data_IF_355709894979
#
_entry.id   IF_355709894979
#
_cell.length_a   1.000
_cell.length_b   1.000
_cell.length_c   1.000
_cell.angle_alpha   90.00
_cell.angle_beta   90.00
_cell.angle_gamma   90.00
#
_symmetry.space_group_name_H-M   'P 1'
#
loop_
_entity.id
_entity.type
_entity.pdbx_description
1 polymer ?
#
# COMPACT_ATOMS: atom_id res chain seq x y z
N UNK A 1 4.67 -69.46 -48.59
CA UNK A 1 5.13 -68.34 -49.10
C UNK A 1 3.79 -67.48 -48.13
N UNK A 2 4.53 -66.26 -47.48
CA UNK A 2 4.24 -65.60 -46.75
C UNK A 2 4.36 -64.01 -46.63
N UNK A 3 2.81 -63.66 -47.08
CA UNK A 3 2.88 -62.04 -47.38
C UNK A 3 3.64 -61.06 -46.71
N UNK A 4 4.30 -59.93 -46.61
CA UNK A 4 5.36 -59.42 -46.32
C UNK A 4 4.61 -58.40 -45.65
N UNK A 5 5.01 -58.39 -44.54
CA UNK A 5 4.30 -57.49 -43.24
C UNK A 5 4.69 -55.91 -43.46
N UNK A 6 3.71 -55.33 -43.39
CA UNK A 6 3.79 -54.16 -43.75
C UNK A 6 4.44 -52.95 -43.09
N UNK A 7 5.06 -52.15 -42.94
CA UNK A 7 6.25 -51.34 -42.57
C UNK A 7 5.04 -50.83 -41.14
N UNK A 8 5.65 -50.58 -40.36
CA UNK A 8 4.84 -49.97 -38.70
C UNK A 8 4.67 -48.66 -39.23
N UNK A 9 3.38 -48.48 -39.28
CA UNK A 9 2.40 -46.88 -39.02
C UNK A 9 3.63 -46.06 -38.52
N UNK A 10 4.35 -44.93 -38.98
CA UNK A 10 4.92 -44.15 -38.15
C UNK A 10 4.16 -43.51 -37.07
N UNK A 11 4.21 -43.60 -35.75
CA UNK A 11 2.91 -42.75 -35.00
C UNK A 11 2.89 -41.05 -35.59
N UNK A 12 2.16 -41.01 -36.22
CA UNK A 12 1.97 -39.42 -36.47
C UNK A 12 2.28 -38.85 -34.56
N UNK A 13 3.49 -38.14 -34.60
CA UNK A 13 3.86 -37.23 -33.42
C UNK A 13 1.90 -36.46 -33.37
N UNK A 14 1.34 -36.51 -32.47
CA UNK A 14 0.21 -35.92 -32.02
C UNK A 14 0.80 -34.51 -31.05
N UNK A 15 1.20 -33.44 -32.36
CA UNK A 15 1.25 -32.31 -32.13
C UNK A 15 0.16 -31.89 -31.06
N UNK A 16 0.18 -31.51 -29.74
CA UNK A 16 -0.80 -31.17 -28.81
C UNK A 16 -1.49 -29.66 -29.47
N UNK A 17 -0.64 -29.27 -30.10
CA UNK A 17 -1.50 -27.70 -30.67
C UNK A 17 -1.91 -27.67 -31.89
N UNK A 18 -1.94 -29.29 -32.67
CA UNK A 18 -2.31 -29.53 -33.53
C UNK A 18 -4.11 -29.60 -33.31
N UNK A 19 -3.91 -30.85 -32.24
CA UNK A 19 -5.51 -31.47 -32.14
C UNK A 19 -6.01 -30.46 -30.89
N UNK A 20 -5.22 -29.27 -30.65
CA UNK A 20 -6.24 -28.37 -30.09
C UNK A 20 -7.18 -27.17 -31.02
N UNK A 21 -6.38 -26.92 -32.12
CA UNK A 21 -6.60 -26.20 -33.13
C UNK A 21 -7.92 -26.66 -34.17
N UNK A 22 -7.93 -28.00 -34.64
CA UNK A 22 -9.10 -28.98 -34.63
C UNK A 22 -10.29 -28.88 -33.71
N UNK A 23 -9.88 -29.07 -32.76
CA UNK A 23 -11.28 -28.58 -31.59
C UNK A 23 -11.44 -27.62 -31.24
N UNK A 24 -11.10 -26.47 -31.41
CA UNK A 24 -11.55 -24.99 -31.56
C UNK A 24 -12.43 -24.82 -33.32
N UNK A 25 -12.25 -25.53 -34.23
CA UNK A 25 -12.62 -25.80 -35.30
C UNK A 25 -13.95 -26.41 -35.15
N UNK A 26 -13.79 -27.46 -35.05
CA UNK A 26 -15.05 -27.98 -34.95
C UNK A 26 -16.13 -27.73 -33.74
N UNK A 27 -15.87 -27.00 -32.97
CA UNK A 27 -17.04 -26.34 -32.27
C UNK A 27 -16.88 -24.87 -31.93
N UNK A 28 -17.75 -24.11 -31.80
CA UNK A 28 -17.81 -22.35 -31.57
C UNK A 28 -18.02 -22.36 -29.61
N UNK A 29 -18.35 -23.65 -28.93
CA UNK A 29 -18.43 -23.36 -27.78
C UNK A 29 -16.80 -23.92 -27.23
N UNK A 30 -15.80 -24.56 -27.46
CA UNK A 30 -14.23 -24.62 -27.41
C UNK A 30 -13.79 -23.21 -26.95
N UNK A 31 -14.08 -22.46 -28.72
CA UNK A 31 -13.30 -21.13 -28.30
C UNK A 31 -13.57 -20.69 -26.97
N UNK A 32 -15.46 -20.65 -26.49
CA UNK A 32 -16.07 -19.76 -25.70
C UNK A 32 -15.02 -20.25 -24.01
N UNK A 33 -15.15 -21.61 -24.16
CA UNK A 33 -14.34 -22.35 -22.76
C UNK A 33 -12.67 -21.83 -22.88
N UNK A 34 -12.44 -21.85 -23.96
CA UNK A 34 -10.48 -21.69 -23.69
C UNK A 34 -10.58 -19.79 -23.39
N UNK A 35 -11.97 -19.46 -23.98
CA UNK A 35 -11.56 -18.04 -22.60
C UNK A 35 -11.58 -17.76 -21.56
N UNK A 36 -12.87 -18.80 -21.36
CA UNK A 36 -13.32 -18.63 -19.65
C UNK A 36 -11.91 -19.29 -18.79
N UNK A 37 -10.85 -20.45 -19.80
CA UNK A 37 -9.79 -20.84 -18.67
C UNK A 37 -8.69 -20.41 -19.05
N UNK A 38 -8.42 -19.19 -19.92
CA UNK A 38 -7.93 -18.32 -19.64
C UNK A 38 -7.70 -16.85 -18.94
N UNK A 39 -9.03 -16.47 -18.87
CA UNK A 39 -9.47 -15.92 -17.68
C UNK A 39 -9.28 -16.01 -16.28
N UNK A 40 -9.48 -17.53 -15.96
CA UNK A 40 -9.26 -18.17 -14.62
C UNK A 40 -7.95 -18.25 -14.41
N UNK A 41 -6.91 -18.45 -15.47
CA UNK A 41 -5.65 -18.51 -15.02
C UNK A 41 -4.93 -17.46 -15.09
N UNK A 42 -5.16 -15.95 -15.69
CA UNK A 42 -5.02 -15.42 -15.47
C UNK A 42 -5.48 -14.71 -13.97
N UNK A 43 -6.67 -14.51 -13.21
CA UNK A 43 -7.02 -14.21 -12.00
C UNK A 43 -6.62 -15.11 -10.78
N UNK A 44 -6.17 -16.59 -10.83
CA UNK A 44 -5.37 -17.24 -10.14
C UNK A 44 -4.02 -16.56 -10.25
N UNK A 45 -3.21 -16.34 -11.48
CA UNK A 45 -1.86 -15.63 -11.62
C UNK A 45 -1.84 -14.43 -10.49
N UNK A 46 -2.87 -13.52 -10.71
CA UNK A 46 -3.48 -12.17 -9.86
C UNK A 46 -3.35 -12.25 -8.25
N UNK A 47 -4.26 -13.62 -8.05
CA UNK A 47 -4.48 -14.06 -6.82
C UNK A 47 -3.01 -14.87 -6.53
N UNK A 48 -2.10 -14.99 -6.68
CA UNK A 48 -0.72 -15.93 -6.57
C UNK A 48 -0.14 -14.55 -6.12
N UNK A 49 -0.04 -13.63 -7.03
CA UNK A 49 0.96 -12.48 -6.90
C UNK A 49 0.69 -11.12 -5.73
N UNK A 50 -0.61 -11.69 -5.83
CA UNK A 50 -1.21 -9.68 -5.01
C UNK A 50 -1.26 -10.23 -3.52
N UNK A 51 -0.15 -10.00 -2.34
CA UNK A 51 -0.71 -10.61 -1.33
C UNK A 51 -2.03 -10.25 -0.34
N UNK A 52 -2.96 -9.01 -1.04
CA UNK A 52 -3.24 -8.77 -0.37
C UNK A 52 -5.08 -8.99 -0.70
N UNK A 53 -6.21 -9.85 -0.49
CA UNK A 53 -7.12 -10.42 -1.41
C UNK A 53 -7.71 -8.94 -1.97
N UNK A 54 -7.76 -7.98 -1.26
CA UNK A 54 -8.57 -6.95 -1.84
C UNK A 54 -8.37 -6.29 -3.02
N UNK A 55 -7.01 -6.09 -2.93
CA UNK A 55 -6.36 -5.44 -4.27
C UNK A 55 -6.15 -6.64 -5.38
N UNK A 56 -5.96 -7.83 -4.51
CA UNK A 56 -6.38 -9.26 -5.65
C UNK A 56 -7.52 -9.02 -6.78
N UNK A 57 -8.69 -8.97 -5.89
CA UNK A 57 -10.32 -8.52 -6.46
C UNK A 57 -10.25 -7.81 -7.45
N UNK A 58 -9.94 -6.31 -6.88
CA UNK A 58 -9.77 -5.06 -7.70
C UNK A 58 -9.34 -5.28 -9.33
N UNK A 59 -8.02 -5.50 -9.31
CA UNK A 59 -6.84 -5.98 -10.30
C UNK A 59 -7.76 -6.73 -11.13
N UNK A 60 -8.50 -8.18 -10.26
CA UNK A 60 -9.07 -9.14 -11.48
C UNK A 60 -10.32 -8.63 -11.96
N UNK A 61 -11.30 -7.67 -11.29
CA UNK A 61 -12.09 -6.70 -11.49
C UNK A 61 -11.81 -6.30 -12.84
N UNK A 62 -10.58 -5.36 -12.94
CA UNK A 62 -9.96 -4.15 -13.75
C UNK A 62 -9.61 -4.84 -14.78
N UNK A 63 -8.86 -6.26 -15.02
CA UNK A 63 -8.54 -6.85 -16.23
C UNK A 63 -9.48 -7.58 -16.84
N UNK A 64 -10.86 -8.25 -15.94
CA UNK A 64 -11.71 -8.72 -16.51
C UNK A 64 -12.65 -7.88 -17.30
N UNK A 65 -13.12 -6.20 -16.55
CA UNK A 65 -13.59 -5.28 -17.53
C UNK A 65 -12.72 -4.59 -18.99
N UNK A 66 -11.33 -4.87 -18.81
CA UNK A 66 -10.56 -4.72 -19.98
C UNK A 66 -10.90 -5.94 -20.67
N UNK A 67 -10.59 -6.79 -20.28
CA UNK A 67 -10.50 -8.03 -21.78
C UNK A 67 -12.01 -8.12 -22.31
N UNK A 68 -13.76 -7.95 -21.31
CA UNK A 68 -14.25 -7.75 -22.11
C UNK A 68 -15.06 -6.49 -22.70
N UNK A 69 -14.15 -5.49 -22.38
CA UNK A 69 -14.37 -4.41 -23.30
C UNK A 69 -13.37 -4.48 -24.44
N UNK A 70 -12.31 -5.32 -24.77
CA UNK A 70 -11.46 -5.78 -26.07
C UNK A 70 -12.37 -6.55 -26.54
N UNK A 71 -13.27 -7.66 -26.14
CA UNK A 71 -13.72 -8.38 -26.88
C UNK A 71 -15.49 -8.13 -27.16
N UNK A 72 -16.00 -7.24 -26.62
CA UNK A 72 -16.99 -6.90 -27.23
C UNK A 72 -16.42 -5.63 -28.49
N UNK A 73 -15.24 -4.56 -28.47
CA UNK A 73 -14.93 -4.28 -29.49
C UNK A 73 -14.43 -5.10 -31.01
N UNK A 74 -13.49 -6.44 -30.65
CA UNK A 74 -13.49 -7.05 -31.73
C UNK A 74 -14.74 -7.65 -32.15
N UNK A 75 -15.64 -7.97 -31.83
CA UNK A 75 -16.63 -8.60 -32.51
C UNK A 75 -17.93 -7.06 -32.98
N UNK A 76 -17.28 -6.31 -32.69
CA UNK A 76 -18.09 -4.37 -33.26
C UNK A 76 -17.08 -4.60 -34.66
N UNK A 77 -15.93 -4.64 -34.54
CA UNK A 77 -15.11 -4.55 -35.95
C UNK A 77 -15.10 -5.54 -36.93
N UNK A 78 -15.63 -6.98 -36.21
CA UNK A 78 -16.17 -8.01 -37.87
C UNK A 78 -17.27 -7.34 -38.09
N UNK A 79 -18.37 -7.03 -37.76
CA UNK A 79 -19.92 -6.69 -37.90
C UNK A 79 -19.61 -4.94 -39.12
N UNK A 80 -18.56 -4.23 -38.64
CA UNK A 80 -18.46 -2.52 -39.83
C UNK A 80 -18.56 -3.35 -41.19
N UNK A 81 -19.42 -2.37 -41.62
CA UNK A 81 -19.37 -1.84 -43.43
C UNK A 81 -17.96 -1.60 -43.42
N UNK A 82 -18.28 -1.57 -44.89
CA UNK A 82 -16.44 -1.25 -46.09
C UNK A 82 -16.71 0.56 -44.99
N UNK A 83 -17.34 1.14 -45.40
CA UNK A 83 -17.38 2.83 -45.32
C UNK A 83 -17.22 3.34 -43.60
N UNK A 84 -17.43 2.44 -42.73
CA UNK A 84 -17.25 2.63 -41.20
C UNK A 84 -15.88 2.01 -40.57
N UNK A 85 -15.40 1.15 -41.30
CA UNK A 85 -14.03 0.13 -40.95
C UNK A 85 -12.51 1.12 -40.07
N UNK A 86 -12.72 2.37 -40.99
CA UNK A 86 -11.51 3.20 -40.62
C UNK A 86 -12.13 3.92 -39.04
N UNK A 87 -12.93 4.65 -38.81
CA UNK A 87 -13.50 5.29 -37.94
C UNK A 87 -13.85 4.23 -36.64
N UNK A 88 -14.19 2.88 -37.12
CA UNK A 88 -14.29 1.86 -35.67
C UNK A 88 -12.78 1.55 -35.40
N UNK A 89 -11.77 1.75 -36.52
CA UNK A 89 -10.41 1.40 -35.87
C UNK A 89 -10.05 2.39 -35.06
N UNK A 90 -9.90 3.51 -35.55
CA UNK A 90 -9.77 4.69 -34.68
C UNK A 90 -10.00 5.06 -33.41
N UNK A 91 -11.31 4.30 -33.32
CA UNK A 91 -12.32 4.33 -31.71
C UNK A 91 -11.66 3.00 -31.38
N UNK A 92 -11.39 2.05 -31.67
CA UNK A 92 -10.89 0.92 -31.13
C UNK A 92 -9.28 1.45 -30.31
N UNK A 93 -8.72 2.01 -30.90
CA UNK A 93 -6.89 2.36 -30.38
C UNK A 93 -7.32 3.07 -29.46
N UNK A 94 -8.39 4.52 -29.11
CA UNK A 94 -8.74 5.12 -28.56
C UNK A 94 -8.99 4.43 -27.08
N UNK A 95 -9.93 3.69 -27.43
CA UNK A 95 -10.76 3.04 -26.43
C UNK A 95 -9.80 2.53 -25.43
N UNK A 96 -9.08 1.31 -26.75
CA UNK A 96 -7.63 0.53 -25.95
C UNK A 96 -6.84 1.18 -25.31
N UNK A 97 -6.28 2.68 -25.64
CA UNK A 97 -5.37 3.58 -25.30
C UNK A 97 -6.12 3.91 -23.83
N UNK A 98 -7.47 4.50 -23.77
CA UNK A 98 -7.79 4.57 -22.11
C UNK A 98 -7.70 3.29 -21.24
N UNK A 99 -8.21 2.39 -21.77
CA UNK A 99 -8.46 1.23 -21.19
C UNK A 99 -6.65 0.91 -20.61
N UNK A 100 -5.83 0.36 -21.43
CA UNK A 100 -4.83 0.84 -20.76
C UNK A 100 -4.00 1.65 -20.17
N UNK A 101 -3.92 2.93 -20.27
CA UNK A 101 -3.73 3.83 -19.51
C UNK A 101 -4.56 3.74 -18.06
N UNK A 102 -5.79 3.45 -17.99
CA UNK A 102 -6.47 3.16 -16.72
C UNK A 102 -6.09 2.20 -16.03
N UNK A 103 -5.88 0.94 -16.73
CA UNK A 103 -5.00 -0.37 -15.60
C UNK A 103 -3.68 0.27 -15.44
N UNK A 104 -2.59 0.91 -16.41
CA UNK A 104 -1.31 1.50 -15.74
C UNK A 104 -1.66 2.44 -14.56
N UNK A 105 -2.63 3.21 -14.57
CA UNK A 105 -2.83 4.31 -13.59
C UNK A 105 -3.39 3.49 -12.44
N UNK A 106 -3.96 2.77 -11.99
CA UNK A 106 -4.25 1.21 -11.61
C UNK A 106 -3.52 0.76 -10.44
N UNK A 107 -2.51 0.38 -11.55
CA UNK A 107 -1.65 -0.70 -10.64
C UNK A 107 -0.59 0.22 -10.32
N UNK A 108 -0.12 1.54 -11.16
CA UNK A 108 0.88 2.09 -10.66
C UNK A 108 0.61 2.51 -9.11
N UNK A 109 -1.06 3.02 -9.13
CA UNK A 109 -1.45 3.33 -7.58
C UNK A 109 -1.16 2.51 -6.63
N UNK A 110 -1.35 1.05 -7.16
CA UNK A 110 -1.43 -0.08 -6.11
C UNK A 110 0.16 0.04 -5.77
N UNK A 111 1.01 -0.47 -6.27
CA UNK A 111 2.41 -0.65 -6.12
C UNK A 111 3.29 0.69 -5.75
N UNK A 112 3.14 1.60 -6.33
CA UNK A 112 4.07 2.90 -6.29
C UNK A 112 3.63 4.09 -5.50
N UNK A 113 2.23 3.83 -5.17
CA UNK A 113 1.33 4.59 -4.28
C UNK A 113 1.66 6.42 -5.10
N UNK A 114 1.99 6.08 -6.23
CA UNK A 114 1.62 7.47 -7.59
C UNK A 114 0.44 6.47 -8.56
N UNK A 115 -0.33 7.21 -9.09
CA UNK A 115 -0.77 9.38 -8.88
C UNK A 115 -1.26 9.16 -7.19
N UNK A 116 -2.39 8.32 -6.95
CA UNK A 116 -2.86 8.63 -5.53
C UNK A 116 -2.87 7.27 -4.45
N UNK A 117 -2.20 7.78 -3.08
CA UNK A 117 -2.11 6.72 -2.28
C UNK A 117 -3.45 5.68 -1.48
N UNK A 118 -3.51 4.82 -2.60
CA UNK A 118 -4.96 4.42 -2.45
C UNK A 118 -4.66 2.76 -1.67
N UNK A 119 -3.31 2.61 -1.51
CA UNK A 119 -2.82 1.51 -0.32
C UNK A 119 -3.24 1.98 1.26
N UNK A 120 -2.76 3.21 1.83
CA UNK A 120 -2.88 3.87 3.05
C UNK A 120 -4.38 4.47 3.12
N UNK A 121 -4.88 4.82 2.17
CA UNK A 121 -6.43 5.09 1.94
C UNK A 121 -7.36 3.77 2.95
N UNK A 122 -6.99 2.46 1.90
CA UNK A 122 -7.45 1.36 2.15
C UNK A 122 -7.20 0.73 3.53
N UNK A 123 -5.96 0.81 4.00
CA UNK A 123 -5.41 0.39 5.45
C UNK A 123 -6.37 1.18 6.42
N UNK A 124 -6.01 2.54 6.43
CA UNK A 124 -7.00 3.45 6.91
C UNK A 124 -8.28 3.04 7.61
N UNK A 125 -8.82 2.56 6.20
CA UNK A 125 -10.66 2.42 6.25
C UNK A 125 -10.53 0.85 6.83
N UNK A 126 -9.88 -0.28 6.57
CA UNK A 126 -9.85 -1.60 7.15
C UNK A 126 -9.64 -1.63 8.69
N UNK A 127 -8.84 0.05 9.15
CA UNK A 127 -8.47 -0.02 10.74
C UNK A 127 -9.62 0.09 11.31
N UNK A 128 -10.31 1.84 10.59
CA UNK A 128 -11.10 2.20 10.92
C UNK A 128 -12.59 1.28 11.02
N UNK A 129 -12.84 0.06 10.15
CA UNK A 129 -13.74 -0.70 10.10
C UNK A 129 -13.83 -1.78 11.69
N UNK A 130 -12.20 -2.59 11.45
CA UNK A 130 -12.04 -2.81 13.18
C UNK A 130 -12.11 -2.37 14.04
N UNK A 131 -11.94 -1.43 14.28
CA UNK A 131 -11.59 -0.38 15.74
C UNK A 131 -13.11 -0.33 15.72
N UNK A 132 -14.17 -0.25 14.99
CA UNK A 132 -15.76 0.03 15.25
C UNK A 132 -16.05 -1.54 15.44
N UNK A 133 -15.99 -2.41 14.76
CA UNK A 133 -15.94 -3.72 15.41
C UNK A 133 -16.09 -4.11 16.73
N UNK A 134 -14.59 -3.52 17.14
CA UNK A 134 -14.09 -3.96 18.90
C UNK A 134 -14.86 -3.12 19.75
N UNK A 135 -15.45 -2.10 19.03
CA UNK A 135 -16.23 -1.20 20.13
C UNK A 135 -15.66 0.12 20.11
N UNK A 136 -14.50 0.47 19.75
CA UNK A 136 -13.65 1.34 20.08
C UNK A 136 -13.90 2.25 19.23
N UNK A 137 -14.93 2.81 19.39
CA UNK A 137 -15.59 4.18 18.82
C UNK A 137 -14.81 5.42 18.44
N UNK A 138 -14.45 5.76 19.89
CA UNK A 138 -13.19 6.95 19.85
C UNK A 138 -11.70 6.76 19.16
N UNK A 139 -11.55 5.60 19.03
CA UNK A 139 -10.31 4.91 17.92
C UNK A 139 -10.15 4.69 16.45
N UNK A 140 -11.94 4.55 16.31
CA UNK A 140 -12.02 4.81 15.34
C UNK A 140 -12.26 6.35 14.12
N UNK A 141 -12.51 7.04 15.21
CA UNK A 141 -12.77 8.44 14.87
C UNK A 141 -11.29 9.39 14.67
N UNK A 142 -9.80 8.81 15.35
CA UNK A 142 -8.99 9.28 15.29
C UNK A 142 -8.11 8.98 14.14
N UNK A 143 -8.59 7.23 12.89
CA UNK A 143 -7.99 6.51 12.49
C UNK A 143 -8.54 7.17 10.47
N UNK A 144 -9.82 7.44 10.74
CA UNK A 144 -10.32 8.26 9.84
C UNK A 144 -9.86 9.98 9.33
N UNK A 145 -9.21 10.13 10.14
CA UNK A 145 -8.21 11.68 9.86
C UNK A 145 -6.45 11.53 9.86
N UNK A 146 -6.38 10.51 10.15
CA UNK A 146 -4.87 10.27 10.58
C UNK A 146 -4.35 10.23 8.79
N UNK A 147 -3.23 11.08 8.62
CA UNK A 147 -2.57 10.79 7.83
C UNK A 147 -1.41 9.75 7.46
N UNK A 148 -1.60 9.32 6.43
CA UNK A 148 -0.72 7.67 5.68
C UNK A 148 0.60 8.24 6.43
N UNK A 149 0.96 9.20 6.38
CA UNK A 149 2.88 9.08 7.03
C UNK A 149 2.81 9.18 8.93
N UNK A 150 1.71 9.70 9.58
CA UNK A 150 1.62 9.23 10.57
C UNK A 150 1.08 7.55 10.83
N UNK A 151 0.24 7.34 9.92
CA UNK A 151 0.05 5.72 10.69
C UNK A 151 1.22 4.86 10.14
N UNK A 152 2.60 5.67 9.35
CA UNK A 152 3.39 4.69 9.04
C UNK A 152 4.25 4.78 10.54
N UNK A 153 4.50 6.04 11.10
CA UNK A 153 5.86 6.59 12.16
C UNK A 153 4.92 6.00 13.49
N UNK A 154 3.43 5.48 13.54
CA UNK A 154 2.90 4.63 14.50
C UNK A 154 3.59 3.40 14.52
N UNK A 155 4.05 2.92 13.37
CA UNK A 155 5.12 1.40 13.53
C UNK A 155 5.84 2.18 14.23
N UNK A 156 6.94 2.51 13.78
CA UNK A 156 8.33 3.04 13.74
C UNK A 156 8.41 3.47 15.71
N UNK A 157 7.36 4.19 16.20
CA UNK A 157 6.94 4.42 17.29
C UNK A 157 7.61 3.62 18.63
N UNK A 158 6.67 2.21 18.23
CA UNK A 158 6.27 1.70 18.97
C UNK A 158 6.15 1.65 20.65
N UNK A 159 6.22 0.49 21.44
CA UNK A 159 6.53 0.91 22.99
C UNK A 159 7.83 1.89 23.35
N UNK A 160 8.48 2.10 22.23
CA UNK A 160 9.72 2.96 22.31
C UNK A 160 9.88 4.29 22.74
N UNK A 161 10.20 4.49 24.07
CA UNK A 161 10.76 6.37 24.08
C UNK A 161 11.61 6.84 23.71
N UNK A 162 11.01 8.03 23.10
CA UNK A 162 12.10 8.81 22.01
C UNK A 162 11.98 9.63 22.50
N UNK A 163 13.47 9.85 23.00
CA UNK A 163 14.29 11.12 23.50
C UNK A 163 14.73 12.27 22.79
N UNK A 164 14.26 13.40 22.70
CA UNK A 164 13.86 14.58 22.23
C UNK A 164 15.71 15.36 21.82
N UNK A 165 16.78 15.20 23.03
CA UNK A 165 17.73 15.30 22.98
C UNK A 165 18.55 14.20 23.75
N UNK A 166 20.01 14.57 23.38
CA UNK A 166 21.18 13.95 24.14
C UNK A 166 22.25 15.06 24.50
N UNK A 167 23.12 14.87 25.07
CA UNK A 167 23.88 15.48 25.83
C UNK A 167 25.47 14.69 24.80
N UNK A 168 26.07 15.37 24.34
CA UNK A 168 27.55 14.42 23.55
C UNK A 168 28.34 15.19 25.27
N UNK A 169 29.19 13.75 25.45
CA UNK A 169 30.06 13.97 26.62
C UNK A 169 30.90 14.15 26.09
N UNK A 170 32.02 14.85 24.70
CA UNK A 170 33.17 15.01 24.47
C UNK A 170 32.65 16.52 24.41
N UNK A 171 31.94 17.12 23.67
CA UNK A 171 31.72 18.74 23.77
C UNK A 171 30.84 19.34 25.19
N UNK A 172 30.23 18.55 25.54
CA UNK A 172 28.87 18.84 26.58
C UNK A 172 28.16 19.64 25.88
N UNK A 173 27.89 19.20 24.70
CA UNK A 173 26.44 20.03 24.14
C UNK A 173 25.32 19.52 24.52
N UNK A 174 24.37 20.66 23.84
CA UNK A 174 23.11 19.39 24.24
C UNK A 174 22.74 19.60 22.26
N UNK A 175 22.10 18.40 22.02
CA UNK A 175 21.52 18.95 20.70
C UNK A 175 19.64 18.46 20.65
N UNK A 176 19.33 19.31 20.77
CA UNK A 176 18.16 19.10 20.51
C UNK A 176 17.19 18.93 18.95
N UNK A 177 17.01 16.94 19.38
CA UNK A 177 16.38 17.09 17.77
C UNK A 177 14.93 17.45 17.75
N UNK A 178 14.41 17.95 15.89
CA UNK A 178 13.00 18.15 15.71
C UNK A 178 12.51 17.42 16.20
N UNK A 179 11.05 17.68 16.40
CA UNK A 179 9.68 16.88 16.19
C UNK A 179 9.56 16.36 15.05
N UNK A 180 9.52 15.28 14.54
CA UNK A 180 8.93 14.76 13.15
C UNK A 180 7.02 15.30 12.49
N UNK A 181 6.59 15.52 12.05
CA UNK A 181 5.49 16.35 12.08
C UNK A 181 4.45 15.53 12.11
N UNK A 182 4.74 14.33 11.45
CA UNK A 182 3.90 12.88 11.74
C UNK A 182 3.69 12.79 13.35
N UNK A 183 4.64 13.21 14.63
CA UNK A 183 4.08 13.09 15.74
C UNK A 183 3.06 14.29 16.03
N UNK A 184 3.55 14.99 15.51
CA UNK A 184 2.20 16.05 15.98
C UNK A 184 0.86 15.66 16.06
N UNK A 185 1.00 15.42 14.47
CA UNK A 185 -0.08 14.62 13.81
C UNK A 185 -0.95 13.81 15.41
N UNK A 186 -0.54 12.93 15.66
CA UNK A 186 -0.90 11.73 16.68
C UNK A 186 -0.59 12.29 17.66
N UNK A 187 -0.19 13.50 18.08
CA UNK A 187 -0.28 14.08 19.71
C UNK A 187 -1.68 15.40 19.51
N UNK A 188 -1.93 15.34 17.91
CA UNK A 188 -3.63 16.17 17.90
C UNK A 188 -4.54 15.00 18.09
N UNK A 189 -4.20 13.86 17.59
CA UNK A 189 -5.52 12.90 17.94
C UNK A 189 -5.26 11.97 19.02
N UNK A 190 -4.31 12.31 20.24
CA UNK A 190 -4.39 12.81 21.60
C UNK A 190 -3.77 10.86 21.85
N UNK A 191 -2.55 10.56 21.08
CA UNK A 191 -2.01 9.12 20.96
C UNK A 191 -0.66 9.00 21.32
N UNK A 192 -0.17 9.93 21.94
CA UNK A 192 0.86 10.33 22.21
C UNK A 192 0.60 10.85 23.84
N UNK A 193 1.67 10.35 24.89
CA UNK A 193 2.43 11.07 25.68
C UNK A 193 3.50 11.45 26.15
N UNK A 194 3.98 12.57 26.85
CA UNK A 194 4.94 13.72 26.90
C UNK A 194 5.09 13.07 28.38
N UNK A 195 6.57 13.06 28.65
CA UNK A 195 7.18 12.80 29.65
C UNK A 195 6.70 13.73 31.05
N UNK A 196 6.44 15.05 30.61
CA UNK A 196 6.07 16.23 31.20
C UNK A 196 5.19 17.42 30.26
N UNK A 197 4.43 18.03 30.64
CA UNK A 197 3.76 19.13 29.70
C UNK A 197 4.26 19.72 28.89
N UNK A 198 3.83 19.74 27.50
CA UNK A 198 4.53 20.44 26.53
C UNK A 198 4.82 21.64 26.91
N UNK A 199 3.83 22.80 27.42
CA UNK A 199 4.17 24.45 27.75
C UNK A 199 4.87 24.00 28.79
N UNK A 200 5.22 23.48 30.07
CA UNK A 200 6.53 23.64 30.71
C UNK A 200 7.90 23.48 29.69
N UNK A 201 7.93 22.34 29.10
CA UNK A 201 9.12 22.29 28.33
C UNK A 201 9.67 23.09 26.95
N UNK A 202 8.71 23.52 26.80
CA UNK A 202 8.58 24.78 25.69
C UNK A 202 8.88 26.10 26.60
N UNK A 203 8.54 26.48 27.71
CA UNK A 203 9.28 27.16 28.45
C UNK A 203 10.65 27.02 28.89
N UNK A 204 11.01 25.81 28.75
CA UNK A 204 12.18 25.75 29.58
C UNK A 204 12.97 26.02 27.95
N UNK A 205 12.58 25.37 26.84
CA UNK A 205 13.73 25.44 25.64
C UNK A 205 13.37 27.27 25.36
N UNK A 206 12.48 28.31 25.84
CA UNK A 206 12.80 29.49 25.31
C UNK A 206 13.43 30.15 26.03
N UNK A 207 13.46 29.71 27.51
CA UNK A 207 14.35 30.27 28.40
C UNK A 207 16.16 30.15 27.95
N UNK A 208 15.94 28.83 27.02
CA UNK A 208 17.36 28.61 26.90
C UNK A 208 17.78 29.09 25.40
N UNK A 209 16.75 29.78 24.98
CA UNK A 209 16.88 30.76 23.09
C UNK A 209 16.65 29.55 22.24
N UNK A 210 16.10 28.68 23.03
CA UNK A 210 16.13 27.20 21.81
C UNK A 210 14.65 27.46 21.53
N UNK A 211 14.75 27.07 19.96
CA UNK A 211 13.34 27.01 19.42
C UNK A 211 12.42 25.97 19.55
N UNK A 212 11.17 25.94 20.59
CA UNK A 212 10.27 24.82 20.74
C UNK A 212 9.64 24.77 19.75
N UNK A 213 9.99 23.63 18.99
CA UNK A 213 8.92 22.98 18.10
C UNK A 213 9.47 23.21 16.53
N UNK A 214 10.75 23.68 16.63
CA UNK A 214 11.34 24.16 15.33
C UNK A 214 11.26 23.11 14.18
N UNK A 215 10.13 23.38 13.28
CA UNK A 215 10.49 22.38 11.90
C UNK A 215 10.90 22.63 11.01
N UNK A 216 11.62 21.26 11.23
CA UNK A 216 13.03 21.03 9.99
C UNK A 216 13.89 19.99 10.51
N UNK A 217 15.00 19.35 9.16
CA UNK A 217 15.93 18.16 9.25
C UNK A 217 16.82 18.58 10.29
N UNK A 218 17.13 19.83 10.98
CA UNK A 218 18.48 20.24 11.62
C UNK A 218 18.05 20.40 12.90
N UNK A 219 18.99 19.40 13.77
CA UNK A 219 19.24 19.42 15.46
C UNK A 219 19.50 20.76 16.03
N UNK A 220 18.98 21.62 16.84
CA UNK A 220 19.39 23.04 17.24
C UNK A 220 20.46 22.15 18.65
N UNK A 221 21.28 23.18 18.43
CA UNK A 221 22.57 23.09 19.51
C UNK A 221 22.84 23.88 20.19
N UNK A 222 22.81 23.93 21.64
CA UNK A 222 23.30 24.73 22.64
C UNK A 222 24.52 24.32 22.85
N UNK A 223 25.42 25.08 22.41
CA UNK A 223 26.94 24.99 22.84
C UNK A 223 27.18 25.33 24.50
N UNK A 224 27.97 24.29 24.62
CA UNK A 224 28.90 24.54 26.45
C UNK A 224 28.08 25.62 26.70
N UNK A 225 27.01 25.62 27.61
CA UNK A 225 26.93 26.42 28.77
C UNK A 225 27.44 25.96 30.07
N UNK A 226 28.35 26.86 30.39
CA UNK A 226 28.95 26.61 31.79
C UNK A 226 27.69 26.55 33.21
N UNK A 227 26.90 27.70 32.39
CA UNK A 227 25.71 27.95 33.37
C UNK A 227 24.15 27.21 33.29
N UNK A 228 24.15 25.85 32.55
CA UNK A 228 23.15 25.02 32.62
C UNK A 228 22.88 24.78 33.96
N UNK A 229 21.68 24.96 34.90
CA UNK A 229 21.56 24.31 36.04
C UNK A 229 21.52 22.98 35.96
N UNK A 230 21.89 22.23 36.73
CA UNK A 230 21.96 20.98 36.83
C UNK A 230 20.39 19.93 36.85
N UNK A 231 19.48 20.92 37.37
CA UNK A 231 18.27 20.52 37.10
C UNK A 231 17.93 20.40 35.88
N UNK A 232 17.76 21.17 34.93
CA UNK A 232 17.58 21.76 33.66
C UNK A 232 18.25 20.23 33.08
N UNK A 233 19.38 20.30 33.44
CA UNK A 233 20.63 19.14 32.54
C UNK A 233 19.56 17.81 32.45
N UNK A 234 19.27 18.02 33.97
CA UNK A 234 18.50 16.79 34.06
C UNK A 234 17.10 16.72 33.54
N UNK A 235 16.24 17.84 33.25
CA UNK A 235 14.95 17.60 32.52
C UNK A 235 15.26 17.81 30.96
N UNK A 236 15.94 18.25 30.35
CA UNK A 236 16.78 17.61 29.02
C UNK A 236 16.80 16.76 28.62
N UNK A 237 17.43 15.95 29.43
CA UNK A 237 17.63 14.81 29.58
C UNK A 237 16.68 13.52 28.90
N UNK A 238 15.89 13.76 29.86
CA UNK A 238 14.54 12.77 30.80
C UNK A 238 13.43 13.11 29.49
N UNK A 239 13.18 14.25 28.91
CA UNK A 239 12.06 14.67 28.42
C UNK A 239 12.18 13.84 26.98
N UNK A 240 10.91 13.22 27.12
CA UNK A 240 10.33 12.13 25.72
C UNK A 240 9.50 11.82 25.42
N UNK A 241 8.78 11.40 24.59
CA UNK A 241 7.25 10.99 23.97
C UNK A 241 7.38 9.85 23.83
N UNK A 242 6.01 9.20 24.22
CA UNK A 242 5.93 7.67 23.48
C UNK A 242 4.36 7.51 23.14
N UNK A 243 3.82 6.22 22.61
CA UNK A 243 2.94 5.87 22.48
C UNK A 243 2.36 6.12 23.63
N UNK A 244 1.08 6.38 24.02
CA UNK A 244 -0.28 6.45 25.01
C UNK A 244 -0.64 5.19 25.11
N UNK A 245 -1.91 4.58 25.96
CA UNK A 245 -2.48 3.45 25.93
C UNK A 245 -3.51 3.54 25.02
N UNK A 246 -4.10 4.82 23.85
CA UNK A 246 -4.77 4.45 23.27
C UNK A 246 -4.06 4.08 21.64
N UNK A 247 -2.80 4.74 21.98
CA UNK A 247 -1.66 4.84 20.59
C UNK A 247 -1.12 3.67 20.71
N UNK A 248 -1.02 3.00 21.82
CA UNK A 248 -0.91 1.51 21.92
C UNK A 248 -1.86 0.49 21.23
N UNK A 249 -2.92 0.78 21.75
CA UNK A 249 -4.12 -0.40 21.26
C UNK A 249 -4.50 -0.22 20.09
N UNK A 250 -3.99 1.12 19.13
CA UNK A 250 -3.96 1.33 17.70
C UNK A 250 -2.50 0.41 16.92
N UNK A 251 -1.78 0.77 17.73
CA UNK A 251 -0.58 -0.65 17.31
C UNK A 251 -0.77 -1.62 17.19
N UNK A 252 -1.37 -2.52 18.24
CA UNK A 252 -2.05 -3.72 18.52
C UNK A 252 -2.73 -3.94 17.25
N UNK A 253 -4.04 -3.12 17.60
CA UNK A 253 -5.02 -3.16 16.07
C UNK A 253 -4.43 -3.61 14.60
N UNK A 254 -3.35 -2.46 14.28
CA UNK A 254 -2.59 -2.55 12.67
C UNK A 254 -1.96 -3.70 13.05
N UNK A 255 -1.03 -4.66 14.03
CA UNK A 255 -0.02 -5.70 14.21
C UNK A 255 -1.33 -7.03 13.71
N UNK A 256 -2.25 -7.25 14.67
CA UNK A 256 -3.08 -8.14 14.89
C UNK A 256 -3.76 -8.33 13.25
N UNK A 257 -4.03 -6.96 12.31
CA UNK A 257 -4.22 -6.75 11.24
C UNK A 257 -3.29 -7.90 10.33
N UNK A 258 -2.18 -7.24 9.92
CA UNK A 258 -0.94 -7.39 9.85
C UNK A 258 -0.84 -9.17 9.88
N UNK A 259 -0.75 -9.53 11.36
CA UNK A 259 -0.71 -11.01 11.09
C UNK A 259 -1.95 -11.63 10.67
N UNK A 260 -3.13 -11.37 10.78
CA UNK A 260 -3.86 -12.23 10.50
C UNK A 260 -4.22 -12.17 8.70
N UNK A 261 -3.40 -11.29 8.00
CA UNK A 261 -3.10 -11.31 6.12
C UNK A 261 -2.26 -11.99 6.00
N UNK A 262 -1.18 -12.14 7.11
CA UNK A 262 0.10 -13.31 6.64
C UNK A 262 -0.51 -14.44 6.75
N UNK A 263 -1.23 -15.09 7.94
CA UNK A 263 -1.68 -16.44 8.56
C UNK A 263 -2.92 -17.47 7.37
N UNK A 264 -3.35 -16.05 6.66
CA UNK A 264 -4.47 -16.11 5.66
C UNK A 264 -4.21 -16.34 4.16
N UNK A 265 -2.74 -16.26 3.97
CA UNK A 265 -1.74 -16.68 2.90
C UNK A 265 -0.88 -17.86 2.61
#
# INVERSE_FOLDING_TARGET
MQPPIPPPSGGRSLDPLSLLREAMEASPATRWAMGVVGLAAAGSIVMALVRSPIFGLTAVAGVFVAMVALFIFSRLTSLAARATKTLALVFMWFVGGIVMATVGCIFSSTFFNLPWPLKEKLFAQALTIRAEEAGLSELAASTRGLAPEALAKLIDLNDARHNLGYFDPETNDYFLTPVPGEVWTLDEYGLIDWSMPKEDFAYLLMRLDLRPWAEGPRPQILTSTEYLAQEDRRVLRTFSYRLNNRGLALYRLVIETVLRQVREV
#
